data_IF_373938410301
#
_entry.id   IF_373938410301
#
_cell.length_a   1.000
_cell.length_b   1.000
_cell.length_c   1.000
_cell.angle_alpha   90.00
_cell.angle_beta   90.00
_cell.angle_gamma   90.00
#
_symmetry.space_group_name_H-M   'P 1'
#
loop_
_entity.id
_entity.type
_entity.pdbx_description
1 polymer ?
#
# COMPACT_ATOMS: atom_id res chain seq x y z
N UNK A 1 -42.21 0.32 -17.05
CA UNK A 1 -41.04 -1.02 -17.41
C UNK A 1 -40.22 -0.09 -16.37
N UNK A 2 -40.00 -0.88 -15.41
CA UNK A 2 -38.89 -0.56 -14.09
C UNK A 2 -37.66 -0.70 -15.07
N UNK A 3 -37.11 0.35 -14.53
CA UNK A 3 -35.60 0.72 -14.69
C UNK A 3 -34.56 0.34 -14.30
N UNK A 4 -34.13 -0.67 -13.93
CA UNK A 4 -33.42 -1.47 -12.71
C UNK A 4 -32.01 -0.64 -12.29
N UNK A 5 -31.90 0.66 -11.43
CA UNK A 5 -30.64 1.25 -11.13
C UNK A 5 -29.80 0.07 -10.90
N UNK A 6 -29.03 -0.03 -11.86
CA UNK A 6 -27.70 -0.67 -11.31
C UNK A 6 -27.34 0.29 -9.91
N UNK A 7 -27.03 -0.71 -8.61
CA UNK A 7 -26.82 -0.37 -7.34
C UNK A 7 -25.27 -0.76 -7.57
N UNK A 8 -24.55 0.15 -7.82
CA UNK A 8 -22.97 0.30 -7.79
C UNK A 8 -22.61 -0.40 -6.54
N UNK A 9 -21.85 -1.98 -6.63
CA UNK A 9 -21.05 -2.44 -5.77
C UNK A 9 -20.03 -1.19 -5.31
N UNK A 10 -20.77 -1.46 -4.11
CA UNK A 10 -19.50 -0.72 -2.77
C UNK A 10 -18.45 -1.87 -2.51
N UNK A 11 -17.64 -1.16 -3.80
CA UNK A 11 -15.97 -2.29 -3.36
C UNK A 11 -15.25 -1.94 -2.69
N UNK A 12 -14.97 -2.74 -1.49
CA UNK A 12 -14.27 -2.53 -0.19
C UNK A 12 -12.85 -2.33 -0.66
N UNK A 13 -12.79 -0.86 0.00
CA UNK A 13 -11.35 0.25 -0.29
C UNK A 13 -10.26 -1.06 -0.24
N UNK A 14 -9.42 -0.45 -1.15
CA UNK A 14 -8.19 -1.89 -1.00
C UNK A 14 -6.85 -1.00 -0.46
N UNK A 15 -5.98 -1.25 0.18
CA UNK A 15 -4.81 0.00 0.82
C UNK A 15 -3.60 -1.41 0.56
N UNK A 16 -2.76 -1.01 0.07
CA UNK A 16 -1.35 -1.32 0.09
C UNK A 16 -0.33 -1.55 0.58
N UNK A 17 0.13 -2.23 1.00
CA UNK A 17 1.67 -1.88 1.72
C UNK A 17 2.85 -2.29 1.10
N UNK A 18 3.65 -1.14 0.34
CA UNK A 18 4.47 -1.81 -0.38
C UNK A 18 5.72 -2.28 -0.02
N UNK A 19 6.75 -3.04 0.04
CA UNK A 19 7.69 -3.88 0.12
C UNK A 19 9.21 -2.20 -0.52
N UNK A 20 9.55 -2.05 0.59
CA UNK A 20 11.16 -1.54 0.44
C UNK A 20 12.18 -1.92 0.23
N UNK A 21 13.13 -1.42 -1.38
CA UNK A 21 13.74 -2.17 -1.61
C UNK A 21 15.51 -1.63 -0.43
N UNK A 22 16.16 -1.07 -0.28
CA UNK A 22 17.03 -0.55 0.88
C UNK A 22 17.10 -1.46 1.91
N UNK A 23 18.44 -1.99 1.42
CA UNK A 23 18.73 -3.32 2.24
C UNK A 23 18.63 -3.20 3.95
N UNK A 24 18.93 -1.90 4.36
CA UNK A 24 19.23 -1.25 5.53
C UNK A 24 17.55 -0.79 6.25
N UNK A 25 16.89 -0.58 5.13
CA UNK A 25 15.25 -0.33 5.58
C UNK A 25 14.26 -1.31 6.13
N UNK A 26 14.23 -0.93 7.47
CA UNK A 26 13.26 -2.11 8.46
C UNK A 26 11.55 -1.47 8.41
N UNK A 27 11.74 -0.16 8.70
CA UNK A 27 10.38 0.77 8.78
C UNK A 27 8.94 0.06 7.95
N UNK A 28 8.56 0.54 8.48
CA UNK A 28 6.97 0.13 7.80
C UNK A 28 6.07 1.20 7.93
N UNK A 29 5.09 1.57 7.03
CA UNK A 29 4.33 3.08 7.23
C UNK A 29 3.75 2.73 8.41
N UNK A 30 2.84 1.29 8.27
CA UNK A 30 1.89 0.51 9.41
C UNK A 30 2.68 -0.23 10.02
N UNK A 31 1.95 -0.41 11.38
CA UNK A 31 2.45 -1.61 12.44
C UNK A 31 1.03 -2.42 11.91
N UNK A 32 1.50 -3.45 12.74
CA UNK A 32 0.53 -4.76 12.26
C UNK A 32 -1.04 -4.83 13.15
N UNK A 33 -0.72 -3.45 14.25
CA UNK A 33 -2.12 -3.33 14.70
C UNK A 33 -2.87 -2.37 14.19
N UNK A 34 -2.38 -1.43 13.44
CA UNK A 34 -3.20 -0.19 12.60
C UNK A 34 -4.18 -1.06 11.67
N UNK A 35 -2.94 -2.24 10.84
CA UNK A 35 -3.52 -2.78 9.77
C UNK A 35 -4.43 -3.70 10.41
N UNK A 36 -4.37 -4.46 11.38
CA UNK A 36 -5.80 -4.92 12.67
C UNK A 36 -6.55 -4.59 12.33
N UNK A 37 -6.57 -2.92 12.63
CA UNK A 37 -8.04 -1.57 13.08
C UNK A 37 -8.68 -1.53 11.52
N UNK A 38 -7.72 -1.22 10.40
CA UNK A 38 -8.11 -0.69 8.94
C UNK A 38 -9.30 -2.47 8.51
N UNK A 39 -8.61 -3.72 8.96
CA UNK A 39 -9.34 -4.96 8.17
C UNK A 39 -11.06 -4.72 9.24
N UNK A 40 -10.54 -4.25 10.52
CA UNK A 40 -12.00 -4.52 11.00
C UNK A 40 -12.84 -3.58 10.84
N UNK A 41 -12.18 -2.65 9.96
CA UNK A 41 -13.21 -1.56 9.24
C UNK A 41 -13.65 -1.97 7.72
N UNK A 42 -13.45 -3.22 7.66
CA UNK A 42 -14.00 -3.79 6.50
C UNK A 42 -13.15 -3.10 5.27
N UNK A 43 -11.49 -2.30 5.14
CA UNK A 43 -10.67 -2.02 4.65
C UNK A 43 -10.02 -3.41 4.14
N UNK A 44 -9.78 -3.32 2.53
CA UNK A 44 -8.88 -4.91 2.14
C UNK A 44 -7.30 -4.28 2.72
N UNK A 45 -6.78 -5.15 3.34
CA UNK A 45 -5.17 -4.57 3.37
C UNK A 45 -4.49 -5.48 2.38
N UNK A 46 -3.82 -5.35 1.68
CA UNK A 46 -2.82 -6.24 1.08
C UNK A 46 -1.28 -5.66 1.42
N UNK A 47 -0.29 -6.85 1.78
CA UNK A 47 1.17 -6.16 2.00
C UNK A 47 1.68 -7.16 1.47
N UNK A 48 2.95 -6.34 0.62
CA UNK A 48 3.78 -6.48 -0.05
C UNK A 48 4.50 -7.49 0.90
N UNK A 49 4.98 -8.87 0.51
CA UNK A 49 5.70 -9.50 0.97
C UNK A 49 7.14 -9.24 1.04
N UNK A 50 7.59 -9.22 2.38
CA UNK A 50 9.20 -8.71 2.90
C UNK A 50 9.73 -9.46 4.06
N UNK A 51 10.86 -9.83 3.86
CA UNK A 51 11.52 -10.81 4.78
C UNK A 51 12.55 -9.52 5.46
N UNK A 52 12.67 -8.34 5.23
CA UNK A 52 13.68 -7.76 6.26
C UNK A 52 13.00 -6.04 6.88
N UNK A 53 11.32 -6.04 6.62
CA UNK A 53 10.45 -5.14 7.89
C UNK A 53 10.87 -5.91 9.02
N UNK A 54 10.02 -4.92 9.75
CA UNK A 54 10.19 -4.72 11.38
C UNK A 54 9.09 -5.86 11.95
N UNK A 55 8.38 -5.47 11.31
CA UNK A 55 6.93 -6.47 11.24
C UNK A 55 6.58 -7.69 10.10
N UNK A 56 7.10 -8.54 10.67
CA UNK A 56 6.94 -10.30 9.33
C UNK A 56 5.49 -10.23 8.64
N UNK A 57 5.93 -10.80 8.00
CA UNK A 57 4.58 -11.11 6.48
C UNK A 57 3.98 -12.09 7.77
N UNK A 58 3.91 -12.71 8.55
CA UNK A 58 3.36 -13.05 9.84
C UNK A 58 2.36 -12.46 11.07
N UNK A 59 3.27 -11.88 11.00
CA UNK A 59 1.83 -10.83 12.20
C UNK A 59 1.25 -9.82 11.43
N UNK A 60 1.27 -9.45 9.88
CA UNK A 60 -0.06 -9.09 8.78
C UNK A 60 -0.68 -9.76 9.16
N UNK A 61 -0.27 -11.11 8.51
CA UNK A 61 -1.09 -12.49 8.34
C UNK A 61 -2.02 -12.19 9.22
N UNK A 62 -1.85 -12.54 10.50
CA UNK A 62 -2.60 -12.81 11.77
C UNK A 62 -3.45 -11.42 11.98
N UNK A 63 -3.09 -10.55 11.54
CA UNK A 63 -3.71 -9.25 11.48
C UNK A 63 -4.75 -9.42 10.50
N UNK A 64 -5.33 -9.77 9.70
CA UNK A 64 -5.89 -9.97 8.62
C UNK A 64 -5.63 -9.28 7.24
N UNK A 65 -4.57 -9.14 7.21
CA UNK A 65 -4.10 -8.78 5.78
C UNK A 65 -3.82 -9.98 5.07
N UNK A 66 -3.66 -9.72 3.48
CA UNK A 66 -3.86 -10.55 2.20
C UNK A 66 -1.71 -10.45 2.14
N UNK A 67 -1.51 -11.41 2.15
CA UNK A 67 0.27 -10.98 2.07
C UNK A 67 0.31 -11.75 0.47
N UNK A 68 1.01 -10.92 -0.42
CA UNK A 68 1.15 -11.35 -1.70
C UNK A 68 2.46 -10.32 -2.26
N UNK A 69 2.74 -11.14 -3.81
CA UNK A 69 3.58 -10.26 -4.43
C UNK A 69 3.19 -8.81 -5.49
N UNK A 70 1.81 -9.42 -5.54
CA UNK A 70 1.25 -8.11 -6.47
C UNK A 70 0.05 -7.52 -5.71
N UNK A 71 0.59 -6.25 -5.72
CA UNK A 71 -0.80 -4.88 -5.16
C UNK A 71 -1.33 -3.98 -6.27
N UNK A 72 -1.26 -4.31 -6.86
CA UNK A 72 -2.33 -4.41 -8.68
C UNK A 72 -3.92 -3.74 -8.18
N UNK A 73 -4.13 -4.60 -7.46
CA UNK A 73 -5.23 -4.32 -6.96
C UNK A 73 -6.08 -3.13 -5.84
N UNK A 74 -4.85 -2.86 -5.45
CA UNK A 74 -5.05 -1.77 -4.32
C UNK A 74 -5.06 -0.20 -5.25
N UNK A 75 -5.75 0.88 -4.60
CA UNK A 75 -6.42 1.69 -5.04
C UNK A 75 -5.27 2.79 -4.73
N UNK A 76 -4.67 2.73 -3.17
CA UNK A 76 -3.79 2.88 -2.13
C UNK A 76 -2.59 2.74 -2.19
N UNK A 77 -1.65 3.17 -2.26
CA UNK A 77 0.03 2.22 -2.13
C UNK A 77 0.20 3.17 -1.02
N UNK A 78 0.72 2.63 0.49
CA UNK A 78 1.58 3.08 0.93
C UNK A 78 3.24 2.28 1.15
N UNK A 79 4.07 4.02 1.29
CA UNK A 79 5.64 3.41 1.58
C UNK A 79 6.28 4.36 2.27
N UNK A 80 7.57 3.67 3.28
CA UNK A 80 8.00 4.79 3.75
C UNK A 80 9.00 6.15 3.06
N UNK A 81 9.22 5.57 1.79
CA UNK A 81 10.27 6.18 1.26
C UNK A 81 9.86 6.25 -0.77
N UNK A 82 10.27 7.05 -1.44
CA UNK A 82 9.85 7.29 -2.61
C UNK A 82 10.27 5.86 -3.67
N UNK A 83 8.94 5.52 -4.32
CA UNK A 83 9.45 4.45 -5.13
C UNK A 83 10.23 4.47 -6.94
N UNK A 84 10.89 4.09 -7.37
CA UNK A 84 11.41 4.24 -8.91
C UNK A 84 10.44 4.17 -9.56
N UNK A 85 10.49 5.63 -10.82
CA UNK A 85 9.40 5.74 -11.62
C UNK A 85 9.01 4.09 -12.41
N UNK A 86 10.25 3.26 -12.49
CA UNK A 86 9.54 2.05 -13.28
C UNK A 86 8.65 1.29 -12.68
N UNK A 87 8.63 1.17 -11.64
CA UNK A 87 7.79 0.41 -10.16
C UNK A 87 6.83 1.48 -10.05
N UNK A 88 6.35 2.55 -10.15
CA UNK A 88 4.83 3.00 -10.32
C UNK A 88 3.73 2.26 -11.52
N UNK A 89 2.77 1.91 -10.61
CA UNK A 89 1.35 1.35 -11.05
C UNK A 89 0.49 2.67 -11.68
N UNK A 90 0.47 2.66 -12.65
CA UNK A 90 -0.61 3.70 -13.63
C UNK A 90 -1.38 4.00 -13.03
N UNK A 91 -2.51 4.96 -12.68
CA UNK A 91 -3.68 5.34 -11.76
C UNK A 91 -3.84 4.65 -10.60
N UNK A 92 -2.58 4.74 -9.80
CA UNK A 92 -3.00 4.75 -8.02
C UNK A 92 -2.65 5.90 -7.48
N UNK A 93 -3.10 5.74 -6.49
CA UNK A 93 -2.55 6.75 -5.26
C UNK A 93 -1.46 6.12 -4.55
N UNK A 94 -0.29 7.17 -4.34
CA UNK A 94 0.77 6.85 -3.88
C UNK A 94 0.49 7.62 -2.66
N UNK A 95 1.15 7.23 -1.09
CA UNK A 95 1.78 7.87 0.41
C UNK A 95 2.57 7.48 0.33
N UNK A 96 3.97 8.33 0.56
CA UNK A 96 5.45 8.42 0.92
C UNK A 96 5.78 9.43 1.33
N UNK A 97 6.98 9.88 2.37
CA UNK A 97 7.77 10.43 2.05
C UNK A 97 8.83 11.15 0.84
N UNK A 98 8.75 11.44 0.04
CA UNK A 98 9.43 11.99 -0.86
C UNK A 98 10.65 12.76 -1.17
N UNK A 99 10.97 13.48 -0.17
CA UNK A 99 12.00 14.99 -0.07
C UNK A 99 12.04 15.59 -0.54
N UNK A 100 10.84 15.52 -1.57
CA UNK A 100 10.59 17.02 -2.37
C UNK A 100 10.86 18.58 -2.49
N UNK A 101 10.68 18.48 -0.87
CA UNK A 101 11.19 20.67 -0.84
C UNK A 101 12.84 20.63 -0.99
N UNK A 102 13.44 20.12 -1.13
CA UNK A 102 15.39 20.24 -1.31
C UNK A 102 15.76 20.35 -2.87
N UNK A 103 14.58 20.30 -3.74
CA UNK A 103 15.35 20.13 -4.91
C UNK A 103 15.92 19.44 -5.80
N UNK A 104 15.51 18.10 -5.27
CA UNK A 104 16.95 17.21 -5.90
C UNK A 104 16.51 16.85 -6.81
N UNK A 105 17.58 16.66 -7.68
CA UNK A 105 17.55 16.56 -9.51
C UNK A 105 16.41 15.31 -10.05
N UNK A 106 15.66 14.46 -8.63
CA UNK A 106 15.01 13.54 -8.64
C UNK A 106 13.69 13.79 -8.97
N UNK A 107 13.74 14.34 -8.72
CA UNK A 107 12.20 15.27 -8.36
C UNK A 107 11.45 16.12 -9.47
N UNK A 108 11.90 16.30 -10.51
CA UNK A 108 11.66 17.49 -11.66
C UNK A 108 10.87 16.28 -12.99
N UNK A 109 10.50 14.79 -12.42
CA UNK A 109 10.14 13.68 -13.77
C UNK A 109 9.06 13.47 -13.23
N UNK A 110 8.76 14.09 -11.90
CA UNK A 110 7.31 13.30 -11.27
C UNK A 110 5.99 14.04 -11.59
#
# INVERSE_FOLDING_TARGET
MCGSSQISKCTKPVLAIRREELMWKRRAPLSADHVRELCQKDIKVIVQSCNRRVFTNESYSNAGAEIREDISDASVILGVKEVSIEHLLPDKTYCFFCHATKGEPQNTAI
#
